data_IF_798498662353
#
_entry.id   IF_798498662353
#
_cell.length_a   1.000
_cell.length_b   1.000
_cell.length_c   1.000
_cell.angle_alpha   90.00
_cell.angle_beta   90.00
_cell.angle_gamma   90.00
#
_symmetry.space_group_name_H-M   'P 1'
#
loop_
_entity.id
_entity.type
_entity.pdbx_description
1 polymer ?
#
# COMPACT_ATOMS: atom_id res chain seq x y z
N UNK A 1 16.20 -0.74 10.13
CA UNK A 1 15.09 0.02 10.35
C UNK A 1 14.36 0.34 8.35
N UNK A 2 13.24 -0.28 8.58
CA UNK A 2 12.19 -0.39 7.16
C UNK A 2 12.06 0.92 6.83
N UNK A 3 12.59 1.42 5.67
CA UNK A 3 12.20 2.89 5.18
C UNK A 3 10.88 2.89 4.34
N UNK A 4 10.23 3.81 5.17
CA UNK A 4 8.81 4.52 5.36
C UNK A 4 8.87 4.91 3.78
N UNK A 5 8.21 3.82 2.67
CA UNK A 5 8.16 4.81 1.35
C UNK A 5 6.99 6.43 1.56
N UNK A 6 7.85 6.90 1.40
CA UNK A 6 6.33 8.10 1.10
C UNK A 6 5.36 8.00 0.09
N UNK A 7 4.06 8.10 0.90
CA UNK A 7 3.18 8.23 -0.34
C UNK A 7 3.41 9.81 -0.66
N UNK A 8 2.45 9.74 -1.84
CA UNK A 8 2.15 10.47 -2.67
C UNK A 8 1.29 11.42 -2.54
N UNK A 9 0.64 12.63 -2.83
CA UNK A 9 -0.01 13.71 -2.63
C UNK A 9 -1.58 13.09 -2.60
N UNK A 10 -1.39 12.63 -3.70
CA UNK A 10 -2.61 12.41 -4.01
C UNK A 10 -3.31 10.86 -3.46
N UNK A 11 -2.30 10.36 -2.83
CA UNK A 11 -2.54 9.27 -1.91
C UNK A 11 -2.83 9.30 -0.69
N UNK A 12 -2.10 10.24 -0.08
CA UNK A 12 -2.52 11.32 1.18
C UNK A 12 -3.78 11.69 0.99
N UNK A 13 -4.35 12.42 0.14
CA UNK A 13 -5.46 13.05 -0.06
C UNK A 13 -6.39 12.41 0.19
N UNK A 14 -6.75 11.11 -0.67
CA UNK A 14 -7.66 9.76 -0.39
C UNK A 14 -7.95 9.16 0.93
N UNK A 15 -6.34 8.98 1.55
CA UNK A 15 -6.58 8.57 2.80
C UNK A 15 -7.69 9.68 3.57
N UNK A 16 -6.94 11.05 3.67
CA UNK A 16 -7.70 12.13 4.61
C UNK A 16 -8.87 11.84 4.30
N UNK A 17 -9.58 12.25 3.04
CA UNK A 17 -11.13 12.02 2.48
C UNK A 17 -11.94 11.06 3.31
N UNK A 18 -11.70 10.05 3.26
CA UNK A 18 -11.79 9.16 3.84
C UNK A 18 -11.94 8.90 5.05
N UNK A 19 -11.08 9.59 5.86
CA UNK A 19 -11.21 9.82 7.46
C UNK A 19 -12.03 11.08 7.78
N UNK A 20 -11.59 12.10 6.88
CA UNK A 20 -13.03 12.81 7.26
C UNK A 20 -14.37 12.28 7.49
N UNK A 21 -14.88 11.33 6.10
CA UNK A 21 -16.31 10.61 5.71
C UNK A 21 -16.55 9.83 6.92
N UNK A 22 -15.45 9.22 7.19
CA UNK A 22 -15.82 8.49 8.49
C UNK A 22 -15.84 9.62 10.09
N UNK A 23 -15.40 10.57 10.29
CA UNK A 23 -15.54 11.62 11.50
C UNK A 23 -17.05 11.84 11.30
N UNK A 24 -17.68 12.09 9.92
CA UNK A 24 -18.82 12.79 9.50
C UNK A 24 -20.25 12.15 9.76
N UNK A 25 -19.55 10.61 10.28
CA UNK A 25 -20.52 9.64 10.09
C UNK A 25 -20.50 9.42 11.98
N UNK A 26 -19.15 9.40 12.23
CA UNK A 26 -19.31 8.80 13.86
C UNK A 26 -19.87 9.98 14.29
N UNK A 27 -19.35 11.31 14.51
CA UNK A 27 -19.30 12.44 14.99
C UNK A 27 -20.60 13.96 13.95
N UNK A 28 -20.68 13.56 13.61
CA UNK A 28 -22.06 14.23 12.57
C UNK A 28 -23.25 13.91 12.66
N UNK A 29 -23.37 12.72 13.16
CA UNK A 29 -24.49 11.26 12.68
C UNK A 29 -24.86 11.13 11.22
N UNK A 30 -24.14 11.82 10.25
CA UNK A 30 -24.25 11.83 8.86
C UNK A 30 -25.18 9.95 8.88
N UNK A 31 -25.41 9.88 7.40
CA UNK A 31 -25.68 8.47 7.11
C UNK A 31 -24.76 8.09 6.23
N UNK A 32 -23.92 7.20 6.00
CA UNK A 32 -22.63 6.51 5.31
C UNK A 32 -22.93 7.11 4.08
N UNK A 33 -24.43 6.99 3.34
CA UNK A 33 -24.19 7.64 1.92
C UNK A 33 -24.33 9.25 1.71
N UNK A 34 -24.85 9.75 2.67
CA UNK A 34 -24.81 11.27 2.62
C UNK A 34 -22.57 11.76 3.04
N UNK A 35 -22.21 10.74 4.05
CA UNK A 35 -20.97 11.17 3.51
C UNK A 35 -20.01 10.46 2.93
N UNK A 36 -20.67 9.59 1.98
CA UNK A 36 -19.59 8.93 1.06
C UNK A 36 -19.72 9.82 -0.50
N UNK A 37 -20.75 10.92 -0.36
CA UNK A 37 -20.83 12.24 -1.50
C UNK A 37 -20.11 13.21 -1.05
N UNK A 38 -20.07 13.60 0.08
CA UNK A 38 -19.80 15.01 0.62
C UNK A 38 -18.80 15.05 0.22
N UNK A 39 -17.70 13.32 0.68
CA UNK A 39 -16.33 13.57 1.11
C UNK A 39 -15.99 13.43 -0.72
N UNK A 40 -16.92 12.54 -1.05
CA UNK A 40 -16.21 12.09 -2.71
C UNK A 40 -16.01 10.56 -3.14
N UNK A 41 -16.08 9.92 -2.00
CA UNK A 41 -15.39 8.46 -1.20
C UNK A 41 -16.37 7.44 -1.88
N UNK A 42 -15.88 6.33 -2.24
CA UNK A 42 -16.38 5.22 -2.53
C UNK A 42 -16.74 4.65 -0.80
N UNK A 43 -18.59 4.40 -0.49
CA UNK A 43 -19.03 4.18 0.27
C UNK A 43 -18.19 2.89 1.32
N UNK A 44 -18.19 1.99 -0.02
CA UNK A 44 -18.09 0.75 0.70
C UNK A 44 -16.45 0.82 1.09
N UNK A 45 -15.60 1.68 0.84
CA UNK A 45 -14.05 2.21 1.42
C UNK A 45 -13.97 1.94 2.69
N UNK A 46 -15.47 3.33 2.44
CA UNK A 46 -15.45 3.66 4.29
C UNK A 46 -15.78 3.07 5.23
N UNK A 47 -17.09 2.15 4.98
CA UNK A 47 -17.78 1.02 5.36
C UNK A 47 -16.58 0.24 5.88
N UNK A 48 -15.84 -0.35 5.32
CA UNK A 48 -14.77 -1.35 5.26
C UNK A 48 -13.86 -1.24 6.68
N UNK A 49 -13.62 0.35 6.24
CA UNK A 49 -12.34 1.20 7.15
C UNK A 49 -13.11 1.46 8.63
N UNK A 50 -14.12 1.80 8.67
CA UNK A 50 -15.46 1.43 9.73
C UNK A 50 -15.27 0.66 10.53
N UNK A 51 -15.36 -0.66 9.78
CA UNK A 51 -15.62 -2.11 10.21
C UNK A 51 -14.04 -2.57 11.08
N UNK A 52 -13.17 -2.03 10.03
CA UNK A 52 -12.07 -2.72 10.37
C UNK A 52 -10.89 -1.00 10.02
N UNK A 53 -10.58 -0.88 10.85
CA UNK A 53 -9.67 0.86 10.98
C UNK A 53 -8.35 0.45 10.37
N UNK A 54 -7.93 -0.91 10.67
CA UNK A 54 -6.35 -0.82 9.69
C UNK A 54 -6.34 -2.68 9.00
N UNK A 55 -6.94 -2.09 7.71
CA UNK A 55 -7.14 -3.75 7.68
C UNK A 55 -5.80 -3.91 6.84
N UNK A 56 -5.77 -5.13 6.91
CA UNK A 56 -4.75 -5.94 6.78
C UNK A 56 -4.68 -5.42 5.30
N UNK A 57 -3.11 -5.62 4.35
CA UNK A 57 -2.89 -5.51 3.02
C UNK A 57 -3.88 -6.50 2.51
N UNK A 58 -4.51 -5.97 1.38
CA UNK A 58 -5.61 -6.79 0.73
C UNK A 58 -4.17 -7.24 -0.24
N UNK A 59 -4.09 -8.88 -0.48
CA UNK A 59 -3.43 -9.26 -1.56
C UNK A 59 -3.53 -10.62 -1.08
N UNK A 60 -2.88 -11.69 -2.25
CA UNK A 60 -2.77 -12.82 -2.25
C UNK A 60 -1.32 -13.11 -1.19
N UNK A 61 -0.72 -14.16 -0.71
CA UNK A 61 0.23 -14.28 -0.15
C UNK A 61 1.32 -14.13 -1.30
N UNK A 62 2.42 -13.22 -1.09
CA UNK A 62 3.33 -13.27 -1.13
C UNK A 62 4.11 -14.87 -2.14
N UNK A 63 4.63 -14.90 -3.12
CA UNK A 63 5.79 -15.72 -3.86
C UNK A 63 6.35 -15.47 -2.86
N UNK A 64 7.48 -15.18 -2.20
CA UNK A 64 8.42 -14.52 -1.34
C UNK A 64 8.61 -15.03 0.10
N UNK A 65 9.18 -15.70 0.60
CA UNK A 65 8.71 -15.43 2.20
C UNK A 65 9.58 -13.59 2.93
N UNK A 66 8.88 -12.83 3.56
CA UNK A 66 9.10 -11.71 3.90
C UNK A 66 10.52 -11.56 4.10
N UNK A 67 11.29 -11.89 4.82
CA UNK A 67 12.91 -11.64 4.49
C UNK A 67 13.74 -11.05 3.01
N UNK A 68 13.04 -12.57 2.47
CA UNK A 68 13.65 -12.16 1.00
C UNK A 68 12.98 -11.23 0.26
N UNK A 69 11.90 -10.49 0.44
CA UNK A 69 11.21 -9.34 -0.11
C UNK A 69 11.68 -8.04 0.09
N UNK A 70 12.08 -8.16 1.86
CA UNK A 70 13.06 -7.41 2.69
C UNK A 70 14.09 -7.08 1.52
N UNK A 71 14.72 -7.79 1.66
CA UNK A 71 16.40 -7.88 0.69
C UNK A 71 15.93 -7.37 -0.53
N UNK A 72 15.04 -7.64 -1.47
CA UNK A 72 15.10 -7.24 -2.95
C UNK A 72 14.57 -5.81 -2.93
N UNK A 73 13.28 -5.75 -1.40
CA UNK A 73 13.34 -4.13 -1.21
C UNK A 73 14.38 -3.07 -1.19
N UNK A 74 15.20 -3.64 -0.60
CA UNK A 74 16.28 -3.24 0.08
C UNK A 74 17.32 -2.32 -0.90
N UNK A 75 17.39 -3.88 -2.17
CA UNK A 75 18.45 -3.61 -3.42
C UNK A 75 17.54 -2.74 -4.38
N UNK A 76 16.17 -2.78 -4.37
CA UNK A 76 15.81 -1.97 -5.21
C UNK A 76 15.70 -0.09 -5.14
N UNK A 77 15.36 -0.19 -3.61
CA UNK A 77 15.23 1.32 -3.41
C UNK A 77 16.81 2.00 -3.47
N UNK A 78 18.18 1.03 -2.80
CA UNK A 78 19.33 1.59 -3.00
C UNK A 78 19.69 1.84 -4.48
N UNK A 79 19.36 0.83 -5.92
CA UNK A 79 19.30 1.17 -6.87
C UNK A 79 18.81 2.58 -7.25
N UNK A 80 17.59 3.26 -6.88
CA UNK A 80 17.16 4.24 -7.01
C UNK A 80 17.71 5.07 -6.53
N UNK A 81 17.81 5.13 -5.23
CA UNK A 81 18.62 5.81 -4.67
C UNK A 81 19.91 6.09 -5.57
N UNK A 82 20.87 5.81 -5.95
CA UNK A 82 22.33 5.88 -6.44
C UNK A 82 21.70 6.24 -8.09
N UNK A 83 20.46 6.29 -8.35
CA UNK A 83 20.28 6.85 -9.85
C UNK A 83 20.20 5.67 -10.89
N UNK A 84 20.49 4.26 -10.74
CA UNK A 84 20.78 2.96 -11.03
C UNK A 84 19.54 2.57 -11.85
N UNK A 85 19.84 2.76 -13.25
CA UNK A 85 18.14 2.03 -14.23
C UNK A 85 17.97 0.83 -14.11
N UNK A 86 17.12 0.08 -13.20
CA UNK A 86 16.79 -1.32 -13.29
C UNK A 86 15.70 -1.42 -14.23
N UNK A 87 16.34 -1.91 -15.85
CA UNK A 87 15.14 -2.73 -16.45
C UNK A 87 14.63 -3.51 -16.36
N UNK A 88 13.22 -4.12 -16.91
CA UNK A 88 12.36 -5.22 -16.79
C UNK A 88 13.54 -6.59 -17.01
N UNK A 89 14.91 -6.98 -17.38
CA UNK A 89 15.54 -7.87 -17.64
C UNK A 89 16.25 -8.01 -16.25
N UNK A 90 17.12 -7.24 -15.94
CA UNK A 90 17.72 -6.97 -14.73
C UNK A 90 16.94 -7.50 -13.57
N UNK A 91 15.48 -6.94 -13.35
CA UNK A 91 14.48 -7.34 -11.80
C UNK A 91 14.18 -8.64 -12.65
N UNK A 92 14.01 -9.36 -12.97
CA UNK A 92 13.98 -10.88 -13.90
C UNK A 92 14.69 -11.49 -13.26
N UNK A 93 15.91 -11.49 -14.02
CA UNK A 93 17.15 -12.41 -13.19
C UNK A 93 17.70 -12.38 -12.12
N UNK A 94 17.45 -10.69 -10.95
CA UNK A 94 17.81 -10.96 -9.67
C UNK A 94 16.47 -11.83 -8.61
N UNK A 95 14.98 -11.45 -9.59
CA UNK A 95 14.11 -12.70 -8.73
C UNK A 95 14.46 -14.15 -8.85
N UNK A 96 15.00 -14.02 -10.72
CA UNK A 96 15.07 -15.56 -10.65
C UNK A 96 16.25 -16.42 -10.00
N UNK A 97 17.50 -15.44 -9.37
CA UNK A 97 18.20 -15.56 -8.72
C UNK A 97 17.90 -16.14 -7.26
N UNK A 98 17.33 -15.27 -6.79
CA UNK A 98 17.07 -15.21 -5.49
C UNK A 98 15.76 -16.84 -5.25
N UNK A 99 14.99 -16.87 -6.24
CA UNK A 99 14.32 -17.68 -6.35
C UNK A 99 14.89 -19.00 -6.22
N UNK A 100 15.99 -19.29 -6.83
CA UNK A 100 16.72 -20.43 -7.36
C UNK A 100 17.64 -20.82 -5.51
N UNK A 101 18.09 -19.65 -4.91
CA UNK A 101 18.85 -19.45 -4.10
C UNK A 101 17.62 -20.14 -2.45
N UNK A 102 16.62 -19.63 -2.42
CA UNK A 102 15.62 -20.53 -1.69
C UNK A 102 14.91 -21.48 -2.07
N UNK A 103 14.73 -22.13 -3.11
CA UNK A 103 14.08 -23.15 -3.64
C UNK A 103 13.10 -23.45 -4.08
N UNK A 104 12.73 -22.31 -4.62
CA UNK A 104 11.11 -21.72 -5.27
C UNK A 104 11.20 -21.94 -6.80
#
# INVERSE_FOLDING_TARGET
MASRKLKTAGQVNKELMVEAAIKAVKERGLSENAAAVEFGVCRMTMRRRIENPNPEPHGGKTKFPQWAEDILASFLLNCSGMGVPLNRYHCVQLFSELATEIGE
#
